data_IF_031969442905
#
_entry.id   IF_031969442905
#
_cell.length_a   1.000
_cell.length_b   1.000
_cell.length_c   1.000
_cell.angle_alpha   90.00
_cell.angle_beta   90.00
_cell.angle_gamma   90.00
#
_symmetry.space_group_name_H-M   'P 1'
#
loop_
_entity.id
_entity.type
_entity.pdbx_description
1 polymer ?
#
# COMPACT_ATOMS: atom_id res chain seq x y z
N UNK A 1 28.12 10.76 5.55
CA UNK A 1 27.32 11.79 4.24
C UNK A 1 26.10 11.45 3.99
N UNK A 2 25.25 12.39 4.65
CA UNK A 2 23.53 12.21 4.24
C UNK A 2 23.38 13.15 3.05
N UNK A 3 22.26 12.54 2.14
CA UNK A 3 21.79 13.73 1.13
C UNK A 3 20.81 14.17 1.29
N UNK A 4 20.77 15.73 1.17
CA UNK A 4 19.74 15.88 1.80
C UNK A 4 18.49 16.09 0.81
N UNK A 5 17.29 15.92 1.57
CA UNK A 5 16.03 15.65 1.17
C UNK A 5 15.65 14.09 1.51
N UNK A 6 16.14 13.33 2.37
CA UNK A 6 15.71 12.14 2.48
C UNK A 6 15.54 12.11 4.24
N UNK A 7 14.78 11.40 4.79
CA UNK A 7 15.15 10.75 6.30
C UNK A 7 16.35 10.72 6.53
N UNK A 8 17.04 9.49 5.29
CA UNK A 8 18.24 9.07 5.94
C UNK A 8 18.55 8.25 6.57
N UNK A 9 18.16 7.72 7.68
CA UNK A 9 18.40 6.89 8.73
C UNK A 9 18.67 5.60 8.85
N UNK A 10 17.99 5.12 7.87
CA UNK A 10 18.03 3.78 7.39
C UNK A 10 18.85 3.17 5.95
N UNK A 11 19.91 3.15 5.66
CA UNK A 11 20.48 2.72 4.44
C UNK A 11 19.92 1.43 3.80
N UNK A 12 19.50 1.57 2.80
CA UNK A 12 19.14 0.46 2.01
C UNK A 12 20.01 -0.77 1.88
N UNK A 13 19.93 -1.88 1.99
CA UNK A 13 20.56 -3.13 1.53
C UNK A 13 21.27 -3.43 0.64
N UNK A 14 22.42 -3.70 0.56
CA UNK A 14 23.12 -4.00 -0.64
C UNK A 14 22.41 -5.06 -1.42
N UNK A 15 22.37 -4.76 -2.80
CA UNK A 15 21.46 -5.80 -3.37
C UNK A 15 22.27 -6.43 -4.66
N UNK A 16 22.37 -7.46 -4.68
CA UNK A 16 23.18 -8.26 -5.86
C UNK A 16 22.32 -9.50 -6.52
N UNK A 17 22.02 -9.17 -7.64
CA UNK A 17 21.39 -9.82 -8.79
C UNK A 17 21.85 -10.53 -10.02
N UNK A 18 22.27 -12.01 -9.66
CA UNK A 18 23.19 -12.49 -10.79
C UNK A 18 22.95 -12.77 -11.97
N UNK A 19 22.15 -12.27 -12.37
CA UNK A 19 21.31 -12.36 -13.68
C UNK A 19 21.04 -10.81 -14.25
N UNK A 20 21.39 -9.83 -13.56
CA UNK A 20 21.72 -8.68 -13.89
C UNK A 20 22.86 -8.26 -14.59
N UNK A 21 23.03 -8.05 -15.65
CA UNK A 21 24.29 -8.22 -16.63
C UNK A 21 24.20 -7.00 -17.46
N UNK A 22 23.26 -5.87 -17.48
CA UNK A 22 23.59 -4.48 -17.74
C UNK A 22 23.20 -3.45 -16.41
N UNK A 23 24.17 -2.61 -16.79
CA UNK A 23 23.66 -1.72 -15.84
C UNK A 23 22.27 -0.78 -15.59
N UNK A 24 21.40 -1.01 -16.96
CA UNK A 24 20.33 -0.34 -17.04
C UNK A 24 19.16 -1.25 -16.05
N UNK A 25 19.09 -2.40 -15.97
CA UNK A 25 18.38 -3.26 -14.92
C UNK A 25 19.22 -3.50 -13.33
N UNK A 26 20.02 -2.98 -13.36
CA UNK A 26 20.54 -2.55 -12.05
C UNK A 26 19.87 -1.28 -11.35
N UNK A 27 20.09 0.06 -12.31
CA UNK A 27 19.30 1.13 -12.05
C UNK A 27 17.81 0.83 -11.88
N UNK A 28 17.43 -0.01 -11.89
CA UNK A 28 15.68 0.04 -12.15
C UNK A 28 15.52 -0.86 -11.34
N UNK A 29 16.26 -2.20 -10.70
CA UNK A 29 16.37 -2.85 -9.69
C UNK A 29 16.32 -1.71 -8.31
N UNK A 30 17.49 -0.94 -8.36
CA UNK A 30 17.79 -0.05 -7.10
C UNK A 30 16.63 1.45 -7.14
N UNK A 31 16.19 1.62 -8.44
CA UNK A 31 14.93 2.86 -8.10
C UNK A 31 13.79 1.59 -7.61
N UNK A 32 13.49 0.73 -7.86
CA UNK A 32 12.27 0.16 -6.84
C UNK A 32 12.46 -0.19 -5.79
N UNK A 33 13.97 -0.55 -5.27
CA UNK A 33 13.91 -0.77 -3.81
C UNK A 33 14.10 0.79 -2.76
N UNK A 34 14.33 1.88 -3.48
CA UNK A 34 14.42 2.85 -2.94
C UNK A 34 13.14 4.04 -2.82
N UNK A 35 11.95 3.35 -3.80
CA UNK A 35 10.86 3.46 -4.49
C UNK A 35 10.02 2.98 -3.09
N UNK A 36 10.32 2.17 -2.24
CA UNK A 36 9.51 0.77 -1.41
C UNK A 36 10.02 1.32 0.32
N UNK A 37 10.74 2.89 0.12
CA UNK A 37 10.84 2.97 1.29
C UNK A 37 10.33 4.81 1.81
N UNK A 38 10.12 5.53 3.06
CA UNK A 38 9.82 6.51 3.33
C UNK A 38 8.91 5.89 4.52
N UNK A 39 8.11 7.16 4.84
CA UNK A 39 6.65 6.97 5.70
C UNK A 39 5.76 6.32 5.30
N UNK A 40 5.56 5.22 5.47
CA UNK A 40 4.33 4.71 5.10
C UNK A 40 4.01 3.38 6.00
N UNK A 41 2.97 2.98 5.51
CA UNK A 41 1.78 1.93 6.60
C UNK A 41 0.87 0.93 5.54
N UNK A 42 0.84 0.21 6.19
CA UNK A 42 -0.33 -0.33 5.68
C UNK A 42 -1.13 -0.52 6.76
N UNK A 43 -2.55 -0.11 6.27
CA UNK A 43 -3.74 -0.04 7.16
C UNK A 43 -4.83 -0.76 6.71
N UNK A 44 -5.28 -1.72 7.72
CA UNK A 44 -6.13 -2.31 7.40
C UNK A 44 -7.26 -2.20 7.69
N UNK A 45 -8.62 -1.89 7.17
CA UNK A 45 -9.92 -1.03 6.73
C UNK A 45 -10.99 -2.10 6.56
N UNK A 46 -12.15 -2.61 7.76
CA UNK A 46 -13.31 -3.40 7.47
C UNK A 46 -14.35 -2.20 7.46
N UNK A 47 -15.14 -3.02 6.06
CA UNK A 47 -16.10 -2.01 5.70
C UNK A 47 -17.55 -2.97 5.07
N UNK A 48 -18.77 -2.54 5.33
CA UNK A 48 -19.81 -3.51 4.99
C UNK A 48 -19.78 -3.48 3.69
N UNK A 49 -20.18 -4.03 2.71
CA UNK A 49 -20.34 -4.44 1.34
C UNK A 49 -21.95 -3.05 1.08
N UNK A 50 -21.45 -1.90 0.88
CA UNK A 50 -22.44 -1.18 0.28
C UNK A 50 -22.49 -0.97 -1.35
N UNK A 51 -23.80 -1.02 -1.95
CA UNK A 51 -24.09 -0.71 -3.36
C UNK A 51 -23.48 0.51 -3.64
N UNK A 52 -23.39 1.84 -3.28
CA UNK A 52 -22.37 2.69 -3.84
C UNK A 52 -21.02 2.92 -3.60
N UNK A 53 -20.51 1.59 -2.63
CA UNK A 53 -18.83 1.43 -2.87
C UNK A 53 -18.64 0.52 -3.52
N UNK A 54 -19.31 -0.43 -4.13
CA UNK A 54 -18.85 -1.94 -3.95
C UNK A 54 -17.97 -2.07 -3.93
N UNK A 55 -17.35 -3.80 -4.40
CA UNK A 55 -15.87 -4.01 -4.30
C UNK A 55 -14.98 -3.25 -4.53
N UNK A 56 -13.72 -3.28 -3.22
CA UNK A 56 -12.66 -2.29 -3.65
C UNK A 56 -11.71 -3.38 -4.38
N UNK A 57 -11.48 -3.45 -5.48
CA UNK A 57 -10.28 -4.06 -5.71
C UNK A 57 -8.80 -3.83 -5.46
N UNK A 58 -7.96 -4.62 -5.59
CA UNK A 58 -6.65 -4.37 -5.73
C UNK A 58 -6.15 -3.69 -6.79
N UNK A 59 -5.42 -2.64 -6.63
CA UNK A 59 -5.30 -1.45 -7.51
C UNK A 59 -5.63 -0.48 -7.23
N UNK A 60 -6.72 -0.17 -6.63
CA UNK A 60 -7.70 0.75 -6.25
C UNK A 60 -7.14 2.07 -5.81
N UNK A 61 -6.96 3.18 -6.27
CA UNK A 61 -6.86 4.52 -5.24
C UNK A 61 -8.13 4.76 -4.69
N UNK A 62 -8.10 4.96 -3.24
CA UNK A 62 -8.58 5.80 -2.39
C UNK A 62 -8.48 7.17 -1.84
N UNK A 63 -9.52 7.59 -0.95
CA UNK A 63 -9.31 8.41 -0.31
C UNK A 63 -10.02 8.18 0.94
N UNK A 64 -9.69 8.49 1.83
CA UNK A 64 -10.07 8.15 3.04
C UNK A 64 -10.43 9.35 4.18
N UNK A 65 -11.57 10.07 4.54
CA UNK A 65 -11.60 11.12 5.49
C UNK A 65 -11.88 10.69 6.68
N UNK A 66 -11.08 10.59 7.52
CA UNK A 66 -10.66 10.35 9.39
C UNK A 66 -10.52 11.89 9.79
N UNK A 67 -11.59 11.87 10.81
CA UNK A 67 -10.97 13.12 11.68
C UNK A 67 -10.51 14.73 11.56
N UNK A 68 -10.64 14.51 10.15
CA UNK A 68 -10.77 15.89 9.61
C UNK A 68 -9.49 15.90 8.73
N UNK A 69 -8.65 14.61 8.71
CA UNK A 69 -7.52 15.10 7.68
C UNK A 69 -7.81 13.92 6.74
N UNK A 70 -7.91 14.17 5.52
CA UNK A 70 -7.92 13.02 3.85
C UNK A 70 -6.71 12.78 3.77
N UNK A 71 -6.53 11.29 3.91
CA UNK A 71 -5.20 10.83 3.20
C UNK A 71 -5.79 10.06 2.25
N UNK A 72 -4.89 9.87 1.05
CA UNK A 72 -4.99 8.80 -0.20
C UNK A 72 -4.06 7.65 -0.16
N UNK A 73 -4.42 6.40 -0.25
CA UNK A 73 -3.76 5.51 -0.77
C UNK A 73 -4.15 3.87 -1.61
N UNK A 74 -3.83 3.41 -1.75
CA UNK A 74 -3.80 2.31 -3.03
C UNK A 74 -4.18 1.13 -2.12
N UNK A 75 -5.41 0.40 -2.90
CA UNK A 75 -5.34 -1.10 -2.15
C UNK A 75 -4.67 -2.04 -2.78
N UNK A 76 -3.98 -2.96 -1.92
CA UNK A 76 -2.55 -3.76 -2.08
C UNK A 76 -3.40 -5.22 -1.88
N UNK A 77 -4.85 -5.22 -1.53
CA UNK A 77 -5.54 -6.67 -1.13
C UNK A 77 -7.30 -6.87 -0.69
N UNK A 78 -7.56 -7.66 -0.78
CA UNK A 78 -9.16 -7.21 -0.35
C UNK A 78 -9.59 -8.76 -0.12
N UNK A 79 -10.06 -8.88 0.92
CA UNK A 79 -11.26 -10.22 1.39
C UNK A 79 -12.23 -10.07 1.58
N UNK A 80 -13.43 -10.85 1.44
CA UNK A 80 -14.42 -11.30 1.68
C UNK A 80 -15.01 -11.82 2.46
N UNK A 81 -15.81 -11.58 3.91
CA UNK A 81 -16.79 -12.72 4.69
C UNK A 81 -17.81 -12.46 4.22
N UNK A 82 -18.96 -13.52 4.45
CA UNK A 82 -20.43 -13.45 4.63
C UNK A 82 -20.74 -14.33 5.79
N UNK A 83 -21.79 -13.70 6.76
CA UNK A 83 -21.99 -14.60 7.82
C UNK A 83 -23.42 -14.62 7.52
N UNK A 84 -24.27 -15.39 7.71
CA UNK A 84 -25.79 -15.50 7.88
C UNK A 84 -26.28 -15.75 9.36
N UNK A 85 -26.58 -15.43 10.22
CA UNK A 85 -27.58 -15.12 11.14
C UNK A 85 -28.94 -15.18 11.55
N UNK A 86 -29.54 -14.14 11.22
CA UNK A 86 -30.61 -13.68 10.51
C UNK A 86 -31.37 -13.08 9.68
N UNK A 87 -30.21 -12.44 8.90
CA UNK A 87 -30.00 -12.31 7.68
C UNK A 87 -28.74 -11.99 7.21
N UNK A 88 -28.32 -11.88 6.07
CA UNK A 88 -27.06 -12.40 5.12
C UNK A 88 -26.70 -10.90 5.12
N UNK A 89 -25.30 -10.88 5.93
CA UNK A 89 -24.24 -9.80 6.08
C UNK A 89 -23.16 -10.25 5.34
N UNK A 90 -22.45 -9.38 4.56
CA UNK A 90 -21.59 -9.05 4.03
C UNK A 90 -20.45 -7.93 4.13
N UNK A 91 -19.32 -7.60 4.05
CA UNK A 91 -18.22 -7.46 4.90
C UNK A 91 -16.72 -7.80 4.02
N UNK A 92 -16.22 -6.49 3.40
CA UNK A 92 -14.79 -6.51 2.99
C UNK A 92 -14.03 -6.16 3.61
N UNK A 93 -12.72 -6.26 3.97
CA UNK A 93 -11.58 -6.58 4.41
C UNK A 93 -10.79 -5.80 3.25
N UNK A 94 -10.10 -4.42 3.41
CA UNK A 94 -8.82 -4.55 2.57
C UNK A 94 -7.64 -3.81 3.54
N UNK A 95 -6.65 -4.23 2.28
CA UNK A 95 -5.44 -3.45 2.92
C UNK A 95 -4.98 -2.68 1.92
N UNK A 96 -4.24 -1.11 2.53
CA UNK A 96 -4.70 0.05 2.05
C UNK A 96 -2.79 0.13 2.40
N UNK A 97 -2.15 0.53 1.47
CA UNK A 97 -0.65 1.50 1.65
C UNK A 97 -0.95 3.01 1.60
N UNK A 98 -0.41 3.21 2.59
CA UNK A 98 -0.67 5.04 3.05
C UNK A 98 0.85 5.20 3.15
N UNK A 99 0.84 6.33 1.99
CA UNK A 99 2.11 7.20 2.24
C UNK A 99 1.83 8.27 3.25
N UNK A 100 2.47 9.02 4.42
CA UNK A 100 2.54 10.14 5.06
C UNK A 100 3.86 11.13 4.80
N UNK A 101 3.11 12.22 3.88
CA UNK A 101 3.73 13.37 3.37
C UNK A 101 4.25 14.15 4.66
#
# INVERSE_FOLDING_TARGET
>A
MVRAGTAGDLVAPTVVDALITHADAARERGRSILADVGRQATVTLELPMLSSLGLLDPGLLLAVGEGGKDWRGLVRATSIAAEWTESLSVRQTIEVERHYL
#
